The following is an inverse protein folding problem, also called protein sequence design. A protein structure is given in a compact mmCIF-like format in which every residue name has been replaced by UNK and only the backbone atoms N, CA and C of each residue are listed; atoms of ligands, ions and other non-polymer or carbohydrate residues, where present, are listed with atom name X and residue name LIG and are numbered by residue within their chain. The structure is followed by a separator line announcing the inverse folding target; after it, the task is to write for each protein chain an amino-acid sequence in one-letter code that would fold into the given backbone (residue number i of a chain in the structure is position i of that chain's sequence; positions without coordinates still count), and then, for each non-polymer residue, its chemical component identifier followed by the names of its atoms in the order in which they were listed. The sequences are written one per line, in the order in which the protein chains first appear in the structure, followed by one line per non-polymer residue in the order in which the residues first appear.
data_IF_084338067254
#
_entry.id   IF_084338067254
#
_cell.length_a   1.000
_cell.length_b   1.000
_cell.length_c   1.000
_cell.angle_alpha   90.00
_cell.angle_beta   90.00
_cell.angle_gamma   90.00
#
_symmetry.space_group_name_H-M   'P 1'
#
loop_
_entity.id
_entity.type
_entity.pdbx_description
1 polymer ?
#
# COMPACT_ATOMS: atom_id res chain seq x y z
N UNK A 1 24.45 -5.02 -9.38
CA UNK A 1 23.81 -5.93 -8.60
C UNK A 1 22.33 -5.39 -8.41
N UNK A 2 21.69 -5.92 -9.29
CA UNK A 2 19.78 -5.54 -9.27
C UNK A 2 19.34 -6.03 -7.76
N UNK A 3 19.06 -5.36 -7.06
CA UNK A 3 18.11 -5.89 -5.92
C UNK A 3 16.72 -6.01 -6.40
N UNK A 4 16.10 -7.22 -7.04
CA UNK A 4 15.16 -7.14 -7.00
C UNK A 4 14.56 -7.68 -6.10
N UNK A 5 13.68 -6.59 -5.17
CA UNK A 5 13.23 -7.10 -3.87
C UNK A 5 12.09 -7.33 -4.39
N UNK A 6 11.92 -8.63 -4.48
CA UNK A 6 10.83 -9.54 -5.03
C UNK A 6 9.40 -9.04 -4.08
N UNK A 7 8.42 -8.27 -4.00
CA UNK A 7 7.29 -7.56 -2.85
C UNK A 7 6.47 -9.33 -2.77
N UNK A 8 6.42 -10.02 -4.12
CA UNK A 8 5.43 -11.24 -3.46
C UNK A 8 5.73 -12.22 -2.66
N UNK A 9 7.45 -12.64 -1.74
CA UNK A 9 7.67 -13.02 -1.29
C UNK A 9 7.64 -12.14 0.31
N UNK A 10 7.35 -11.06 -0.01
CA UNK A 10 6.70 -10.15 1.30
C UNK A 10 5.14 -9.89 2.09
N UNK A 11 5.16 -11.01 3.01
CA UNK A 11 3.59 -11.02 3.47
C UNK A 11 3.42 -9.79 4.47
N UNK A 12 2.33 -9.32 4.42
CA UNK A 12 1.61 -8.34 5.10
C UNK A 12 2.37 -8.14 6.82
N UNK A 13 2.30 -9.34 7.12
CA UNK A 13 2.70 -9.24 8.70
C UNK A 13 4.51 -9.51 8.53
N UNK A 14 5.36 -9.43 7.71
CA UNK A 14 6.17 -9.45 7.56
C UNK A 14 6.71 -7.86 7.56
N UNK A 15 6.16 -7.54 6.54
CA UNK A 15 6.32 -6.37 6.34
C UNK A 15 5.92 -4.94 7.52
N UNK A 16 5.15 -5.41 8.49
CA UNK A 16 4.75 -5.01 9.62
C UNK A 16 5.89 -5.05 10.96
N UNK A 17 6.19 -6.14 11.10
CA UNK A 17 7.24 -6.59 11.66
C UNK A 17 8.91 -5.53 11.27
N UNK A 18 8.89 -5.22 9.93
CA UNK A 18 10.03 -4.73 9.07
C UNK A 18 9.84 -2.78 9.61
N UNK A 19 8.56 -2.53 9.68
CA UNK A 19 8.07 -0.90 9.96
C UNK A 19 7.82 -0.70 11.63
N UNK A 20 7.97 -1.89 12.60
CA UNK A 20 8.00 -1.79 13.89
C UNK A 20 8.99 -1.56 14.08
N UNK A 21 10.20 -2.34 13.71
CA UNK A 21 11.55 -2.41 13.79
C UNK A 21 12.26 -1.52 13.08
N UNK A 22 12.03 -1.03 12.00
CA UNK A 22 13.02 0.04 11.41
C UNK A 22 12.57 1.41 12.11
N UNK A 23 14.44 1.92 11.64
CA UNK A 23 14.19 3.46 12.40
C UNK A 23 13.57 4.04 10.90
N UNK A 24 12.31 4.52 11.33
CA UNK A 24 11.70 5.33 9.74
C UNK A 24 11.83 6.88 9.90
N UNK A 25 13.03 7.48 9.04
CA UNK A 25 12.95 8.87 8.85
C UNK A 25 11.46 9.64 9.26
N UNK A 26 11.40 11.08 9.59
CA UNK A 26 9.99 11.65 10.45
C UNK A 26 8.98 11.67 9.07
N UNK A 27 9.20 11.96 8.03
CA UNK A 27 8.07 11.67 6.44
C UNK A 27 7.27 10.51 6.73
N UNK A 28 8.19 9.12 7.14
CA UNK A 28 7.83 7.84 6.90
C UNK A 28 7.02 7.48 8.42
N UNK A 29 7.21 8.25 9.49
CA UNK A 29 6.38 7.98 10.31
C UNK A 29 4.41 7.57 10.66
N UNK A 30 3.74 8.83 9.45
CA UNK A 30 2.56 8.25 9.49
C UNK A 30 2.63 6.87 9.21
N UNK A 31 3.17 5.95 8.51
CA UNK A 31 3.00 4.49 8.33
C UNK A 31 3.16 3.48 9.56
N UNK A 32 4.16 3.78 10.24
CA UNK A 32 3.53 3.04 11.99
C UNK A 32 2.69 3.87 12.46
N UNK A 33 2.48 4.82 12.42
CA UNK A 33 1.09 5.52 13.11
C UNK A 33 -0.25 4.69 12.55
N UNK A 34 -0.32 4.38 11.69
CA UNK A 34 -1.26 3.45 10.80
C UNK A 34 -0.91 2.22 10.69
N UNK A 35 -0.03 1.96 11.38
CA UNK A 35 0.27 0.26 10.84
C UNK A 35 -0.94 -0.62 11.47
N UNK A 36 -1.83 -0.54 11.85
CA UNK A 36 -3.15 -0.91 12.49
C UNK A 36 -3.99 -1.12 11.09
N UNK A 37 -3.83 -0.75 10.07
CA UNK A 37 -4.30 -0.22 8.98
C UNK A 37 -4.11 -1.69 7.85
N UNK A 38 -2.72 -2.23 8.17
CA UNK A 38 -2.29 -3.46 7.42
C UNK A 38 -3.20 -4.41 7.92
N UNK A 39 -3.70 -4.35 9.09
CA UNK A 39 -4.15 -5.38 9.78
C UNK A 39 -5.59 -5.64 8.98
N UNK A 40 -6.30 -4.83 8.54
CA UNK A 40 -7.63 -4.61 8.31
C UNK A 40 -7.72 -4.91 6.44
N UNK A 41 -6.44 -4.36 5.75
CA UNK A 41 -5.96 -4.81 4.43
C UNK A 41 -5.42 -6.28 4.47
N UNK A 42 -4.93 -7.24 5.23
CA UNK A 42 -5.10 -8.55 5.41
C UNK A 42 -6.34 -9.49 5.50
N UNK A 43 -6.81 -8.52 6.07
CA UNK A 43 -8.60 -8.67 6.70
C UNK A 43 -9.45 -9.13 5.26
N UNK A 44 -9.18 -8.41 4.49
CA UNK A 44 -9.72 -8.24 2.92
C UNK A 44 -9.42 -8.90 2.05
N UNK A 45 -8.39 -9.57 2.60
CA UNK A 45 -7.97 -11.09 1.29
C UNK A 45 -6.44 -10.67 0.83
N UNK A 46 -5.89 -9.83 1.57
CA UNK A 46 -4.25 -9.10 0.47
C UNK A 46 -3.35 -9.65 1.68
N UNK A 47 -2.50 -10.71 1.21
CA UNK A 47 -1.66 -11.29 2.00
C UNK A 47 0.03 -10.62 1.60
N UNK A 48 0.09 -10.50 0.45
CA UNK A 48 1.79 -10.02 -0.16
C UNK A 48 1.56 -8.23 -0.64
N UNK A 49 2.86 -7.71 -0.41
CA UNK A 49 3.14 -6.48 -0.79
C UNK A 49 2.63 -6.06 -2.53
N UNK A 50 2.84 -6.91 -3.41
CA UNK A 50 2.58 -7.39 -4.56
C UNK A 50 1.24 -6.86 -4.70
N UNK A 51 0.37 -7.98 -4.11
CA UNK A 51 -1.06 -7.61 -4.26
C UNK A 51 -1.83 -6.00 -4.13
N UNK A 52 -1.12 -5.85 -2.79
CA UNK A 52 -1.44 -4.29 -2.04
C UNK A 52 -1.22 -3.02 -2.84
N UNK A 53 -0.11 -3.43 -3.73
CA UNK A 53 0.75 -2.67 -4.54
C UNK A 53 -0.15 -2.71 -6.23
N UNK A 54 -0.64 -3.93 -6.49
CA UNK A 54 -1.62 -3.67 -7.70
C UNK A 54 -2.60 -2.84 -7.59
N UNK A 55 -3.62 -3.61 -6.23
CA UNK A 55 -4.67 -2.97 -5.57
C UNK A 55 -4.55 -1.31 -5.54
N UNK A 56 -3.50 -0.85 -4.97
CA UNK A 56 -3.38 0.50 -4.81
C UNK A 56 -3.15 1.32 -6.18
N UNK A 57 -2.33 0.94 -7.01
CA UNK A 57 -2.41 1.03 -8.66
C UNK A 57 -3.44 0.99 -9.98
N UNK A 58 -3.80 0.25 -9.62
CA UNK A 58 -5.59 0.23 -9.99
C UNK A 58 -6.46 1.34 -9.11
N UNK A 59 -6.62 1.49 -7.81
CA UNK A 59 -7.22 2.50 -7.28
C UNK A 59 -6.92 3.67 -7.97
N UNK A 60 -5.09 4.30 -7.59
CA UNK A 60 -4.85 5.61 -8.28
C UNK A 60 -5.19 5.21 -9.41
N UNK A 61 -5.56 4.87 -10.72
CA UNK A 61 -5.07 4.60 -11.88
C UNK A 61 -6.79 4.98 -12.28
N UNK A 62 -8.03 4.41 -11.11
CA UNK A 62 -9.38 4.71 -11.46
C UNK A 62 -9.68 6.24 -11.35
N UNK A 63 -9.06 6.43 -10.73
CA UNK A 63 -8.99 7.90 -9.33
C UNK A 63 -8.36 9.30 -10.66
N UNK A 64 -7.17 8.69 -11.38
CA UNK A 64 -6.42 9.40 -12.34
C UNK A 64 -7.27 9.20 -13.55
N UNK A 65 -7.98 8.22 -13.88
CA UNK A 65 -8.78 8.15 -15.03
C UNK A 65 -10.29 9.28 -14.81
N UNK A 66 -11.01 8.88 -13.49
CA UNK A 66 -12.06 9.98 -13.25
C UNK A 66 -12.01 11.35 -13.21
N UNK A 67 -10.60 11.88 -12.98
CA UNK A 67 -9.85 12.89 -12.68
C UNK A 67 -9.78 13.62 -14.47
N UNK A 68 -8.97 12.41 -15.11
CA UNK A 68 -8.81 13.00 -16.63
C UNK A 68 -9.90 12.61 -17.30
N UNK A 69 -10.68 11.93 -17.29
CA UNK A 69 -12.35 11.81 -18.11
C UNK A 69 -13.25 12.59 -17.50
N UNK A 70 -13.22 13.50 -16.81
CA UNK A 70 -13.58 14.62 -16.23
C UNK A 70 -15.53 14.71 -16.16
N UNK A 71 -15.28 13.43 -15.19
CA UNK A 71 -17.35 13.39 -14.29
C UNK A 71 -17.34 14.61 -13.75
N UNK A 72 -18.07 15.71 -14.81
CA UNK A 72 -19.25 16.28 -14.59
C UNK A 72 -20.36 15.53 -13.85
N UNK A 73 -20.53 15.34 -12.51
CA UNK A 73 -21.90 14.98 -12.01
C UNK A 73 -22.16 15.98 -11.00
N UNK A 74 -22.93 17.10 -11.46
CA UNK A 74 -23.89 18.33 -10.67
C UNK A 74 -24.88 16.97 -10.50
N UNK A 75 -25.16 16.48 -8.73
CA UNK A 75 -26.35 16.42 -8.47
C UNK A 75 -26.22 17.18 -6.69
#
# INVERSE_FOLDING_TARGET
MRYDIDLSKISIDDYKKILESTHLIPSWKILKENINHLTIIKKEGIHNLHELQQILKKKISLLNFQNKVGCQNSI
#
